data_IF_803933636804
#
_entry.id   IF_803933636804
#
_cell.length_a   1.000
_cell.length_b   1.000
_cell.length_c   1.000
_cell.angle_alpha   90.00
_cell.angle_beta   90.00
_cell.angle_gamma   90.00
#
_symmetry.space_group_name_H-M   'P 1'
#
loop_
_entity.id
_entity.type
_entity.pdbx_description
1 polymer ?
#
# COMPACT_ATOMS: atom_id res chain seq x y z
N UNK A 1 26.83 -8.15 9.87
CA UNK A 1 25.91 -9.68 9.49
C UNK A 1 26.08 -9.87 10.55
N UNK A 2 26.86 -10.60 10.93
CA UNK A 2 27.03 -11.75 12.54
C UNK A 2 25.53 -11.28 13.72
N UNK A 3 25.62 -10.19 13.68
CA UNK A 3 25.06 -9.59 14.89
C UNK A 3 23.37 -9.71 14.10
N UNK A 4 23.59 -9.18 13.08
CA UNK A 4 21.74 -9.17 12.42
C UNK A 4 21.11 -10.29 12.08
N UNK A 5 22.61 -11.50 12.11
CA UNK A 5 21.77 -13.20 11.67
C UNK A 5 21.39 -13.94 13.33
N UNK A 6 22.27 -13.16 14.33
CA UNK A 6 21.62 -13.22 15.80
C UNK A 6 20.10 -12.87 16.49
N UNK A 7 20.11 -11.56 16.16
CA UNK A 7 19.21 -10.91 16.22
C UNK A 7 18.59 -9.93 15.17
N UNK A 8 17.58 -10.56 14.66
CA UNK A 8 16.74 -10.12 13.18
C UNK A 8 15.64 -8.55 13.56
N UNK A 9 16.66 -7.49 13.62
CA UNK A 9 15.77 -6.29 13.36
C UNK A 9 15.16 -6.05 12.26
N UNK A 10 14.70 -6.90 11.43
CA UNK A 10 13.75 -6.48 10.10
C UNK A 10 12.37 -5.76 10.16
N UNK A 11 12.74 -4.95 9.75
CA UNK A 11 10.96 -3.46 8.91
C UNK A 11 10.75 -4.63 7.48
N UNK A 12 9.65 -4.90 8.36
CA UNK A 12 8.72 -5.59 7.04
C UNK A 12 7.37 -4.54 6.80
N UNK A 13 7.21 -4.47 5.01
CA UNK A 13 6.13 -3.99 4.89
C UNK A 13 5.13 -4.89 4.13
N UNK A 14 4.31 -5.41 4.68
CA UNK A 14 3.06 -6.18 4.27
C UNK A 14 1.83 -5.23 3.34
N UNK A 15 2.06 -5.60 1.78
CA UNK A 15 0.79 -5.23 1.01
C UNK A 15 -0.37 -6.27 1.03
N UNK A 16 -1.60 -6.00 1.46
CA UNK A 16 -2.66 -6.57 1.32
C UNK A 16 -3.57 -6.02 0.52
N UNK A 17 -4.16 -6.98 -0.36
CA UNK A 17 -5.19 -6.59 -1.74
C UNK A 17 -5.77 -7.63 -2.44
N UNK A 18 -6.72 -7.40 -2.74
CA UNK A 18 -7.50 -8.15 -4.01
C UNK A 18 -6.53 -8.58 -5.06
N UNK A 19 -7.05 -9.73 -5.76
CA UNK A 19 -5.97 -9.70 -7.27
C UNK A 19 -6.76 -9.29 -8.49
N UNK A 20 -8.11 -9.01 -8.00
CA UNK A 20 -8.89 -8.07 -8.99
C UNK A 20 -9.33 -6.16 -8.59
N UNK A 21 -9.72 -5.90 -9.71
CA UNK A 21 -10.51 -4.32 -9.09
C UNK A 21 -11.38 -4.37 -10.09
N UNK A 22 -12.40 -3.98 -9.90
CA UNK A 22 -13.68 -3.38 -10.68
C UNK A 22 -13.30 -2.09 -10.97
N UNK A 23 -13.58 -1.60 -13.12
CA UNK A 23 -13.99 -0.43 -13.00
C UNK A 23 -14.37 0.32 -12.47
N UNK A 24 -14.82 1.90 -12.50
CA UNK A 24 -15.37 3.03 -12.00
C UNK A 24 -15.74 3.38 -13.54
N UNK A 25 -16.96 3.79 -13.92
CA UNK A 25 -17.42 4.33 -14.94
C UNK A 25 -18.09 5.71 -14.98
N UNK A 26 -17.51 6.74 -15.85
CA UNK A 26 -18.44 7.88 -15.80
C UNK A 26 -18.01 9.12 -14.27
N UNK A 27 -19.47 9.22 -13.52
CA UNK A 27 -18.51 9.90 -12.55
C UNK A 27 -19.04 8.85 -10.89
N UNK A 28 -19.31 7.58 -10.97
CA UNK A 28 -19.34 6.70 -10.35
C UNK A 28 -17.97 6.09 -9.69
N UNK A 29 -17.88 6.31 -8.25
CA UNK A 29 -16.91 5.90 -8.01
C UNK A 29 -16.57 4.20 -6.84
N UNK A 30 -15.98 3.11 -8.02
CA UNK A 30 -16.24 1.55 -7.31
C UNK A 30 -14.87 1.89 -6.54
N UNK A 31 -15.28 1.80 -5.22
CA UNK A 31 -14.17 1.76 -3.99
C UNK A 31 -13.26 -0.01 -3.94
N UNK A 32 -12.55 0.00 -3.77
CA UNK A 32 -11.29 -1.17 -4.18
C UNK A 32 -12.12 -2.13 -2.94
N UNK A 33 -12.96 -3.18 -2.79
CA UNK A 33 -13.36 -4.28 -1.91
C UNK A 33 -12.93 -5.91 -1.88
N UNK A 34 -12.11 -5.89 -1.15
CA UNK A 34 -11.61 -5.68 0.39
C UNK A 34 -10.75 -4.35 -0.29
N UNK A 35 -11.04 -3.19 1.09
CA UNK A 35 -10.16 -2.05 0.39
C UNK A 35 -8.72 -2.54 1.40
N UNK A 36 -7.52 -2.63 0.29
CA UNK A 36 -6.04 -2.41 0.31
C UNK A 36 -6.15 -2.39 1.77
N UNK A 37 -4.99 -3.02 2.48
CA UNK A 37 -4.19 -2.92 3.53
C UNK A 37 -3.10 -2.49 3.77
N UNK A 38 -1.92 -1.94 4.48
CA UNK A 38 -0.33 -2.20 4.70
C UNK A 38 -0.32 -2.46 5.92
N UNK A 39 0.39 -3.13 6.15
CA UNK A 39 1.00 -3.40 7.49
C UNK A 39 2.46 -3.34 7.96
N UNK A 40 3.23 -3.15 8.94
CA UNK A 40 4.59 -2.62 9.57
C UNK A 40 4.70 -3.42 10.76
N UNK A 41 5.47 -4.63 10.23
CA UNK A 41 6.08 -5.71 10.92
C UNK A 41 7.14 -6.00 10.91
N UNK A 42 7.45 -6.74 11.99
CA UNK A 42 9.29 -6.87 12.51
C UNK A 42 9.69 -5.72 13.39
N UNK A 43 10.10 -6.12 14.45
CA UNK A 43 11.12 -5.29 15.65
C UNK A 43 11.90 -4.18 15.46
N UNK A 44 12.49 -4.37 14.27
CA UNK A 44 12.91 -3.11 13.24
C UNK A 44 12.78 -1.75 13.52
N UNK A 45 11.37 -1.97 13.10
CA UNK A 45 10.16 -0.73 13.29
C UNK A 45 10.25 -0.20 14.56
N UNK A 46 10.17 -0.37 15.57
CA UNK A 46 9.95 0.25 17.11
C UNK A 46 11.82 0.19 17.13
N UNK A 47 13.05 -0.24 16.90
CA UNK A 47 13.86 -0.17 17.35
C UNK A 47 14.92 1.01 16.55
N UNK A 48 14.14 1.14 15.25
CA UNK A 48 14.36 2.50 14.62
C UNK A 48 14.00 3.79 15.25
N UNK A 49 12.81 3.94 15.40
CA UNK A 49 11.80 4.73 16.51
C UNK A 49 12.96 5.13 17.41
N UNK A 50 12.81 4.27 18.23
CA UNK A 50 13.67 4.14 19.76
C UNK A 50 14.95 4.90 19.15
N UNK A 51 15.87 4.39 18.52
CA UNK A 51 17.30 5.49 17.68
C UNK A 51 16.86 6.62 17.56
N UNK A 52 16.16 7.05 17.05
CA UNK A 52 15.92 7.86 16.36
C UNK A 52 15.41 9.35 17.39
N UNK A 53 14.73 8.80 18.54
CA UNK A 53 14.39 9.08 19.90
C UNK A 53 15.73 9.61 20.54
N UNK A 54 16.50 8.82 20.10
CA UNK A 54 17.75 9.11 21.25
C UNK A 54 18.28 9.54 20.61
N UNK A 55 18.91 9.98 19.27
CA UNK A 55 19.35 10.66 18.45
C UNK A 55 18.61 12.23 18.25
N UNK A 56 17.69 12.29 19.10
CA UNK A 56 17.42 13.78 19.19
C UNK A 56 15.91 14.45 18.30
N UNK A 57 15.47 12.89 18.00
CA UNK A 57 14.62 13.24 16.86
C UNK A 57 13.13 13.24 18.17
N UNK A 58 12.24 14.58 17.40
CA UNK A 58 10.60 14.56 18.31
C UNK A 58 9.93 13.51 17.55
N UNK A 59 8.93 13.01 18.42
CA UNK A 59 7.87 11.55 18.16
C UNK A 59 7.51 11.12 16.98
N UNK A 60 7.10 12.55 16.09
CA UNK A 60 6.37 13.20 15.03
C UNK A 60 7.34 12.73 13.95
N UNK A 61 8.81 13.35 14.03
CA UNK A 61 9.92 12.91 13.03
C UNK A 61 9.56 11.76 12.92
N UNK A 62 9.97 10.17 14.39
CA UNK A 62 10.21 9.50 14.24
C UNK A 62 9.27 8.36 13.54
N UNK A 63 8.51 8.68 13.10
CA UNK A 63 6.77 8.49 13.34
C UNK A 63 6.50 8.02 11.44
N UNK A 64 6.73 6.79 10.97
CA UNK A 64 6.88 6.49 9.33
C UNK A 64 5.41 7.08 9.04
N UNK A 65 5.51 8.10 7.86
CA UNK A 65 4.39 8.42 6.81
C UNK A 65 3.84 7.16 6.15
N UNK A 66 2.68 6.98 5.24
CA UNK A 66 2.87 6.11 4.20
C UNK A 66 1.87 7.14 2.64
N UNK A 67 2.21 6.41 2.07
CA UNK A 67 0.92 6.97 0.93
C UNK A 67 0.48 6.05 0.11
N UNK A 68 -0.34 6.17 -0.64
CA UNK A 68 -0.83 4.63 -1.43
C UNK A 68 -1.02 5.03 -2.78
N UNK A 69 -0.91 4.44 -4.09
CA UNK A 69 -1.57 4.73 -5.36
C UNK A 69 -1.66 4.02 -6.41
N UNK A 70 -2.56 4.30 -7.14
CA UNK A 70 -2.44 3.01 -8.79
C UNK A 70 -1.52 3.08 -9.59
N UNK A 71 -0.68 4.28 -9.23
CA UNK A 71 0.62 4.55 -10.28
C UNK A 71 -0.03 5.22 -11.84
N UNK A 72 -1.10 6.16 -11.61
CA UNK A 72 -1.22 7.16 -12.55
C UNK A 72 -1.23 8.23 -12.07
N UNK A 73 -0.83 8.97 -13.13
CA UNK A 73 -0.39 10.33 -12.99
C UNK A 73 -1.52 11.44 -12.77
N UNK A 74 -2.97 10.86 -12.96
CA UNK A 74 -3.57 11.89 -12.81
C UNK A 74 -4.78 11.80 -11.90
N UNK A 75 -4.33 10.90 -10.76
CA UNK A 75 -4.65 10.65 -9.81
C UNK A 75 -3.81 10.69 -8.28
N UNK A 76 -4.20 11.53 -7.61
CA UNK A 76 -3.14 11.79 -6.49
C UNK A 76 -2.54 10.86 -5.14
N UNK A 77 -1.47 10.55 -5.12
CA UNK A 77 -1.65 9.63 -3.68
C UNK A 77 -2.61 9.21 -2.44
N UNK A 78 -3.36 8.39 -2.16
CA UNK A 78 -3.85 9.02 -0.44
C UNK A 78 -3.11 8.50 0.52
N UNK A 79 -2.94 9.75 1.47
CA UNK A 79 -2.47 9.61 3.10
C UNK A 79 -2.66 8.11 3.34
N UNK A 80 -1.98 7.42 3.78
CA UNK A 80 -2.14 6.11 5.02
C UNK A 80 -1.93 6.53 6.26
N UNK A 81 -3.32 6.75 7.28
CA UNK A 81 -2.96 6.90 8.49
C UNK A 81 -2.73 5.78 9.10
N UNK A 82 -1.48 5.92 9.98
CA UNK A 82 -0.56 5.04 11.09
C UNK A 82 -0.66 5.23 11.76
N UNK A 83 -1.36 6.50 12.63
CA UNK A 83 -1.25 6.96 13.96
C UNK A 83 -1.50 5.87 14.88
N UNK A 84 -0.15 5.88 15.19
CA UNK A 84 0.29 4.39 16.91
C UNK A 84 -0.07 3.13 15.85
N UNK A 85 -0.65 2.75 15.26
CA UNK A 85 -1.50 1.11 14.51
C UNK A 85 0.22 0.97 13.46
N UNK A 86 0.20 -0.31 13.55
CA UNK A 86 0.97 -0.95 12.63
C UNK A 86 0.12 -1.51 11.54
N UNK A 87 -1.34 -0.82 11.03
CA UNK A 87 -1.75 -1.29 10.27
C UNK A 87 -2.60 0.20 9.58
N UNK A 88 -2.64 -0.15 8.62
CA UNK A 88 -3.28 0.54 7.64
C UNK A 88 -4.58 0.59 6.84
N UNK A 89 -5.34 0.93 6.25
CA UNK A 89 -6.32 0.92 5.22
C UNK A 89 -6.80 1.61 4.15
N UNK A 90 -6.59 0.91 2.57
CA UNK A 90 -7.11 2.29 1.82
C UNK A 90 -8.43 2.13 1.44
N UNK A 91 -9.38 2.85 1.88
CA UNK A 91 -10.79 2.50 1.68
C UNK A 91 -11.44 3.52 0.19
N UNK A 92 -10.56 4.71 -0.19
CA UNK A 92 -10.98 5.36 -1.04
C UNK A 92 -10.46 4.93 -2.67
N UNK A 93 -9.42 4.52 -3.01
CA UNK A 93 -9.16 3.51 -3.75
C UNK A 93 -9.74 3.43 -5.08
N UNK A 94 -10.00 3.85 -6.13
CA UNK A 94 -10.67 3.61 -7.07
C UNK A 94 -10.15 3.21 -8.53
N UNK A 95 -9.98 2.46 -9.80
CA UNK A 95 -10.01 3.08 -10.92
C UNK A 95 -10.97 3.76 -11.65
N UNK A 96 -10.45 4.99 -12.74
CA UNK A 96 -11.85 5.22 -13.88
C UNK A 96 -11.50 4.46 -14.65
N UNK A 97 -12.63 4.86 -15.68
CA UNK A 97 -12.81 4.42 -17.42
C UNK A 97 -12.23 4.95 -18.30
N UNK A 98 -11.53 6.26 -17.73
CA UNK A 98 -10.44 6.92 -18.27
C UNK A 98 -9.26 6.23 -18.54
N UNK A 99 -8.88 5.15 -17.09
CA UNK A 99 -7.55 4.20 -16.96
C UNK A 99 -7.46 3.05 -18.21
N UNK A 100 -6.84 3.18 -19.14
CA UNK A 100 -7.09 2.24 -20.16
C UNK A 100 -5.96 0.77 -20.02
N UNK A 101 -5.38 0.59 -18.42
CA UNK A 101 -4.19 -0.33 -18.47
C UNK A 101 -5.35 -1.47 -17.95
N UNK A 102 -4.74 -2.73 -18.92
CA UNK A 102 -5.24 -4.17 -18.19
C UNK A 102 -4.73 -4.92 -16.85
N UNK A 103 -3.52 -4.39 -16.20
CA UNK A 103 -3.02 -4.16 -15.07
C UNK A 103 -2.80 -3.13 -14.09
N UNK A 104 -2.40 -3.24 -13.05
CA UNK A 104 -1.47 -2.11 -12.28
C UNK A 104 -1.24 -2.78 -10.90
N UNK A 105 0.21 -1.86 -10.74
CA UNK A 105 0.28 -2.21 -8.84
C UNK A 105 -0.59 -1.13 -8.02
N UNK A 106 -0.76 -1.35 -6.93
CA UNK A 106 -0.41 -0.16 -5.93
C UNK A 106 0.98 0.30 -5.60
N UNK A 107 1.53 1.50 -5.58
CA UNK A 107 2.44 1.81 -4.81
C UNK A 107 2.17 2.34 -3.56
N UNK A 108 3.12 2.22 -2.79
CA UNK A 108 3.16 2.79 -1.20
C UNK A 108 4.45 3.07 -1.12
N UNK A 109 4.30 4.55 -1.16
CA UNK A 109 5.17 5.31 -0.80
C UNK A 109 5.51 5.65 0.61
N UNK A 110 6.91 5.26 1.37
CA UNK A 110 7.12 5.44 2.74
C UNK A 110 7.97 6.38 3.02
N UNK A 111 8.02 7.35 3.88
CA UNK A 111 9.00 8.40 4.65
C UNK A 111 8.81 8.68 5.92
N UNK A 112 9.64 8.87 6.83
CA UNK A 112 9.66 9.41 7.78
C UNK A 112 9.32 11.04 8.51
N UNK A 113 8.69 11.48 9.32
CA UNK A 113 7.92 12.60 9.58
C UNK A 113 9.28 13.95 9.60
N UNK A 114 10.63 13.34 9.24
CA UNK A 114 11.72 14.27 9.08
C UNK A 114 12.12 14.02 7.92
N UNK A 115 11.89 13.85 6.86
CA UNK A 115 11.69 13.83 5.48
C UNK A 115 12.61 12.33 5.07
N UNK A 116 13.02 11.67 5.76
CA UNK A 116 13.99 10.73 5.48
C UNK A 116 13.16 9.91 4.87
N UNK A 117 13.41 9.21 3.45
CA UNK A 117 12.78 8.25 2.41
C UNK A 117 13.20 6.82 3.08
N UNK A 118 11.93 5.96 2.79
CA UNK A 118 12.63 4.22 3.61
C UNK A 118 11.70 4.16 1.98
N UNK A 119 11.36 4.94 1.23
CA UNK A 119 11.19 3.89 -0.03
C UNK A 119 9.86 3.35 -0.74
N UNK A 120 9.84 3.57 -2.14
CA UNK A 120 8.32 3.02 -2.49
C UNK A 120 8.30 1.28 -2.88
N UNK A 121 7.01 0.99 -2.08
CA UNK A 121 7.33 -0.62 -2.31
C UNK A 121 5.65 -0.74 -3.06
N UNK A 122 6.14 -1.59 -4.10
CA UNK A 122 4.90 -2.15 -5.27
C UNK A 122 4.27 -3.27 -4.91
N UNK A 123 3.24 -3.55 -4.67
CA UNK A 123 1.91 -4.96 -4.99
C UNK A 123 2.48 -5.50 -5.74
N UNK A 124 1.74 -7.01 -5.59
CA UNK A 124 1.34 -7.77 -6.60
C UNK A 124 0.29 -7.07 -8.10
N UNK A 125 0.05 -7.66 -9.30
CA UNK A 125 -0.15 -7.04 -10.48
C UNK A 125 -1.84 -7.36 -10.03
N UNK A 126 -2.38 -6.75 -9.74
CA UNK A 126 -4.10 -5.89 -9.79
C UNK A 126 -4.63 -6.20 -11.70
N UNK A 127 -5.81 -7.09 -11.83
CA UNK A 127 -6.21 -7.21 -12.92
C UNK A 127 -7.51 -6.39 -12.85
N UNK A 128 -7.89 -5.34 -13.65
CA UNK A 128 -8.73 -4.42 -14.34
C UNK A 128 -10.00 -5.62 -14.73
N UNK A 129 -11.15 -5.26 -13.72
CA UNK A 129 -11.71 -6.39 -14.42
C UNK A 129 -13.47 -5.07 -14.96
N UNK A 130 -14.63 -5.62 -15.70
CA UNK A 130 -15.57 -5.40 -15.73
C UNK A 130 -16.50 -6.03 -14.69
N UNK A 131 -18.03 -5.22 -14.73
CA UNK A 131 -18.67 -5.80 -13.27
C UNK A 131 -18.50 -7.43 -14.05
N UNK A 132 -18.87 -8.60 -13.40
CA UNK A 132 -18.90 -9.81 -13.01
C UNK A 132 -20.22 -10.25 -14.44
N UNK A 133 -20.14 -11.05 -15.40
CA UNK A 133 -21.13 -11.38 -15.86
C UNK A 133 -22.00 -12.39 -15.55
N UNK A 134 -23.52 -12.31 -15.81
CA UNK A 134 -24.35 -13.59 -15.02
C UNK A 134 -24.57 -14.95 -15.92
N UNK A 135 -23.05 -14.95 -16.99
CA UNK A 135 -23.27 -15.82 -17.66
C UNK A 135 -22.35 -17.25 -16.95
N UNK A 136 -22.33 -18.27 -16.99
CA UNK A 136 -21.72 -19.52 -16.58
C UNK A 136 -20.16 -18.91 -17.39
N UNK A 137 -19.44 -19.44 -16.35
CA UNK A 137 -18.24 -18.65 -16.41
C UNK A 137 -17.24 -20.25 -17.29
N UNK A 138 -17.36 -20.03 -18.83
CA UNK A 138 -16.26 -20.89 -19.27
C UNK A 138 -14.87 -20.89 -18.73
N UNK A 139 -13.83 -22.14 -18.95
CA UNK A 139 -12.30 -21.89 -18.27
C UNK A 139 -11.78 -21.00 -19.05
N UNK A 140 -11.93 -19.91 -19.99
CA UNK A 140 -11.49 -18.81 -20.76
C UNK A 140 -10.81 -17.89 -20.06
N UNK A 141 -10.33 -18.01 -18.61
CA UNK A 141 -9.29 -17.08 -18.07
C UNK A 141 -8.95 -17.85 -16.47
N UNK A 142 -7.72 -18.04 -16.75
CA UNK A 142 -7.58 -18.81 -15.35
C UNK A 142 -6.42 -18.36 -14.81
N UNK A 143 -6.63 -16.19 -14.57
CA UNK A 143 -5.49 -15.80 -13.78
C UNK A 143 -6.61 -14.76 -13.19
#
# INVERSE_FOLDING_TARGET
MRNYLKERGDQTVLILHAKVAQKSYGNEKRFFCPPPCVYLMGSGWKKKKEQMERDGCSEQESQPCAFIGIGNSDQEMQQLNLEGKNYCTAKTLYISDSDKRKHFMLSVKMFYGNSDDIGVFLSKRIKVISKPSKKKQSLKNAD
#
